data_IF_689561984721
#
_entry.id   IF_689561984721
#
_cell.length_a   1.000
_cell.length_b   1.000
_cell.length_c   1.000
_cell.angle_alpha   90.00
_cell.angle_beta   90.00
_cell.angle_gamma   90.00
#
_symmetry.space_group_name_H-M   'P 1'
#
loop_
_entity.id
_entity.type
_entity.pdbx_description
1 polymer ?
#
# COMPACT_ATOMS: atom_id res chain seq x y z
N UNK A 1 11.17 12.79 10.20
CA UNK A 1 12.36 11.56 9.91
C UNK A 1 13.18 11.91 10.90
N UNK A 2 14.39 13.31 10.88
CA UNK A 2 15.71 13.72 11.66
C UNK A 2 15.30 13.17 13.01
N UNK A 3 14.24 13.36 13.71
CA UNK A 3 13.79 12.94 14.86
C UNK A 3 14.27 11.76 15.29
N UNK A 4 13.58 11.00 14.28
CA UNK A 4 13.46 9.22 14.64
C UNK A 4 14.52 8.54 14.29
N UNK A 5 15.29 8.98 13.28
CA UNK A 5 16.40 8.84 12.43
C UNK A 5 18.08 8.95 14.05
N UNK A 6 17.87 9.69 13.96
CA UNK A 6 18.27 10.30 15.31
C UNK A 6 18.15 9.37 16.86
N UNK A 7 17.02 9.05 17.01
CA UNK A 7 16.36 7.70 18.22
C UNK A 7 17.16 6.89 17.78
N UNK A 8 17.30 6.42 16.74
CA UNK A 8 17.57 5.00 15.97
C UNK A 8 18.79 4.50 16.10
N UNK A 9 19.77 5.89 15.91
CA UNK A 9 21.11 5.78 15.84
C UNK A 9 21.25 5.45 17.31
N UNK A 10 20.91 6.35 18.19
CA UNK A 10 21.00 6.29 20.02
C UNK A 10 21.11 4.84 20.64
N UNK A 11 19.77 3.84 19.78
CA UNK A 11 19.30 2.63 20.37
C UNK A 11 19.93 1.45 19.86
N UNK A 12 20.27 1.79 18.80
CA UNK A 12 21.37 0.89 17.90
C UNK A 12 22.75 0.85 19.04
N UNK A 13 23.43 2.22 19.05
CA UNK A 13 24.39 2.11 19.84
C UNK A 13 24.24 1.41 20.98
N UNK A 14 23.53 2.05 22.35
CA UNK A 14 22.90 1.35 23.52
C UNK A 14 22.86 -0.21 22.97
N UNK A 15 22.70 -0.73 22.30
CA UNK A 15 22.03 -2.47 22.02
C UNK A 15 23.92 -2.68 21.67
N UNK A 16 24.53 -2.05 20.86
CA UNK A 16 26.00 -2.58 20.50
C UNK A 16 26.55 -2.47 22.00
N UNK A 17 26.55 -1.37 22.99
CA UNK A 17 27.16 -1.52 24.21
C UNK A 17 27.12 -2.47 25.27
N UNK A 18 25.63 -2.74 24.98
CA UNK A 18 24.84 -4.09 25.73
C UNK A 18 25.10 -5.36 25.25
N UNK A 19 25.50 -5.41 24.11
CA UNK A 19 26.03 -6.74 23.55
C UNK A 19 27.73 -6.66 23.88
N UNK A 20 28.30 -6.27 23.79
CA UNK A 20 29.88 -5.83 23.86
C UNK A 20 29.77 -6.07 25.84
N UNK A 21 29.08 -5.82 26.19
CA UNK A 21 28.92 -6.10 28.02
C UNK A 21 28.21 -7.06 28.57
N UNK A 22 27.63 -7.92 27.63
CA UNK A 22 26.94 -9.01 28.27
C UNK A 22 25.52 -8.45 29.06
N UNK A 23 25.60 -7.59 28.75
CA UNK A 23 24.27 -6.76 29.86
C UNK A 23 23.18 -7.61 28.93
N UNK A 24 22.87 -8.84 29.21
CA UNK A 24 21.15 -9.18 28.64
C UNK A 24 19.70 -8.33 29.32
N UNK A 25 19.61 -7.73 30.23
CA UNK A 25 19.08 -6.96 30.31
C UNK A 25 18.35 -5.93 29.92
N UNK A 26 19.37 -4.54 29.73
CA UNK A 26 20.08 -3.90 28.95
C UNK A 26 19.93 -4.27 27.60
N UNK A 27 19.81 -5.25 27.12
CA UNK A 27 19.67 -5.52 25.57
C UNK A 27 18.19 -6.18 25.28
N UNK A 28 17.70 -6.22 26.69
CA UNK A 28 16.21 -7.14 26.61
C UNK A 28 15.18 -5.28 26.63
N UNK A 29 15.26 -4.55 27.31
CA UNK A 29 15.46 -2.91 27.43
C UNK A 29 15.37 -1.90 26.57
N UNK A 30 16.46 -2.35 25.87
CA UNK A 30 17.18 -1.63 24.39
C UNK A 30 16.10 -2.55 23.37
N UNK A 31 15.74 -3.23 23.29
CA UNK A 31 15.27 -4.18 22.56
C UNK A 31 13.49 -3.67 22.60
N UNK A 32 13.14 -3.26 23.65
CA UNK A 32 11.85 -2.99 23.71
C UNK A 32 11.39 -1.39 23.51
N UNK A 33 12.53 -1.06 23.33
CA UNK A 33 12.62 0.68 23.25
C UNK A 33 12.73 0.86 21.24
N UNK A 34 13.59 -0.53 20.83
CA UNK A 34 13.55 -0.39 19.29
C UNK A 34 12.02 -1.30 18.86
N UNK A 35 11.80 -2.01 19.21
CA UNK A 35 10.23 -2.44 18.74
C UNK A 35 9.12 -1.19 18.68
N UNK A 36 9.24 -0.04 19.87
CA UNK A 36 8.33 0.67 20.21
C UNK A 36 9.13 1.75 19.21
N UNK A 37 9.85 2.09 18.56
CA UNK A 37 10.22 3.21 18.09
C UNK A 37 10.10 3.00 16.28
N UNK A 38 10.09 1.13 16.21
CA UNK A 38 9.64 1.08 15.00
C UNK A 38 8.05 0.69 14.55
N UNK A 39 7.33 0.44 15.37
CA UNK A 39 6.00 0.35 15.37
C UNK A 39 5.50 1.90 15.50
N UNK A 40 5.69 2.87 15.96
CA UNK A 40 5.76 4.42 15.59
C UNK A 40 6.19 4.83 14.39
N UNK A 41 7.11 3.95 13.51
CA UNK A 41 7.49 4.81 12.42
C UNK A 41 6.34 4.28 11.52
N UNK A 42 6.33 2.86 11.30
CA UNK A 42 5.41 2.06 10.90
C UNK A 42 3.78 2.95 10.69
N UNK A 43 3.82 3.36 11.62
CA UNK A 43 2.16 4.14 12.08
C UNK A 43 2.47 5.46 11.31
N UNK A 44 3.41 5.85 11.38
CA UNK A 44 3.70 7.43 11.11
C UNK A 44 3.63 7.33 9.32
N UNK A 45 4.25 6.30 8.78
CA UNK A 45 4.52 6.00 7.47
C UNK A 45 3.01 5.54 6.76
N UNK A 46 2.20 4.72 7.63
CA UNK A 46 0.94 4.25 7.01
C UNK A 46 -0.11 6.03 7.17
N UNK A 47 0.02 6.42 7.95
CA UNK A 47 -0.79 7.80 8.22
C UNK A 47 -0.67 8.80 7.32
N UNK A 48 1.18 8.89 6.92
CA UNK A 48 1.41 10.02 5.86
C UNK A 48 1.23 9.24 4.51
N UNK A 49 1.36 8.00 4.22
CA UNK A 49 0.89 7.30 2.86
C UNK A 49 -0.53 7.47 2.79
N UNK A 50 -1.37 7.40 3.77
CA UNK A 50 -2.80 7.78 3.98
C UNK A 50 -3.16 9.23 3.72
N UNK A 51 -2.62 9.80 4.11
CA UNK A 51 -2.82 11.90 3.94
C UNK A 51 -2.39 12.06 3.00
N UNK A 52 -0.77 11.39 2.36
CA UNK A 52 -0.53 11.83 0.90
C UNK A 52 -1.20 11.34 -0.36
N UNK A 53 -2.21 9.67 0.01
CA UNK A 53 -3.23 9.52 -1.01
C UNK A 53 -4.15 10.49 -0.68
N UNK A 54 -4.94 10.37 -0.01
CA UNK A 54 -5.92 11.20 0.27
C UNK A 54 -5.89 13.33 -0.69
N UNK A 55 -4.38 13.39 -0.41
CA UNK A 55 -4.00 14.78 -0.75
C UNK A 55 -3.28 14.66 -2.37
N UNK A 56 -3.10 13.25 -2.85
CA UNK A 56 -2.67 13.22 -4.44
C UNK A 56 -3.96 12.45 -5.12
N UNK A 57 -4.90 12.12 -4.86
CA UNK A 57 -6.04 11.54 -5.25
C UNK A 57 -6.81 12.90 -6.35
N UNK A 58 -6.44 13.97 -5.12
CA UNK A 58 -6.75 15.06 -5.99
C UNK A 58 -6.04 15.47 -7.64
N UNK A 59 -4.79 15.47 -7.68
CA UNK A 59 -3.65 15.73 -8.35
C UNK A 59 -3.60 14.79 -9.03
N UNK A 60 -3.19 13.56 -8.66
CA UNK A 60 -3.53 12.08 -9.75
C UNK A 60 -4.74 11.20 -9.65
N UNK A 61 -5.86 11.73 -10.30
CA UNK A 61 -6.79 10.96 -10.32
C UNK A 61 -6.57 9.28 -10.71
N UNK A 62 -7.15 8.25 -10.20
CA UNK A 62 -6.79 7.32 -10.58
C UNK A 62 -7.12 6.55 -11.94
N UNK A 63 -8.18 7.16 -12.90
CA UNK A 63 -8.86 7.00 -13.73
C UNK A 63 -7.60 7.44 -15.11
N UNK A 64 -6.83 8.75 -14.45
CA UNK A 64 -5.73 8.75 -14.98
C UNK A 64 -4.63 8.06 -15.41
N UNK A 65 -4.53 6.98 -14.20
CA UNK A 65 -3.00 6.36 -13.73
C UNK A 65 -3.54 4.99 -14.70
N UNK A 66 -4.95 4.90 -14.67
CA UNK A 66 -5.31 3.44 -14.89
C UNK A 66 -5.01 3.69 -16.99
N UNK A 67 -5.60 4.55 -17.54
CA UNK A 67 -5.64 4.66 -18.55
C UNK A 67 -3.86 5.25 -18.94
N UNK A 68 -3.21 5.79 -17.90
CA UNK A 68 -1.75 5.37 -18.46
C UNK A 68 -0.80 4.26 -18.52
N UNK A 69 -1.76 3.72 -17.79
CA UNK A 69 -1.16 2.04 -17.26
C UNK A 69 -1.17 1.19 -18.33
N UNK A 70 -2.49 1.12 -19.03
CA UNK A 70 -3.22 0.57 -20.17
C UNK A 70 -2.53 0.93 -21.51
N UNK A 71 -2.57 2.38 -21.78
CA UNK A 71 -1.56 2.85 -23.06
C UNK A 71 -0.05 2.22 -22.84
N UNK A 72 0.72 2.19 -21.69
CA UNK A 72 2.37 1.78 -21.51
C UNK A 72 2.17 0.03 -21.75
N UNK A 73 0.79 -0.38 -21.30
CA UNK A 73 0.92 -1.88 -21.11
C UNK A 73 0.73 -2.26 -22.80
N UNK A 74 -0.02 -1.43 -23.46
CA UNK A 74 -0.43 -1.57 -25.20
C UNK A 74 1.37 -1.34 -26.05
N UNK A 75 1.90 -0.43 -25.63
CA UNK A 75 2.71 0.25 -26.56
C UNK A 75 4.11 -0.67 -26.31
N UNK A 76 4.03 -1.69 -24.76
CA UNK A 76 5.00 -2.65 -24.45
C UNK A 76 4.78 -3.83 -24.64
N UNK A 77 3.54 -4.00 -25.09
CA UNK A 77 2.93 -5.45 -25.81
C UNK A 77 2.40 -6.17 -24.45
N UNK A 78 2.72 -6.00 -23.10
CA UNK A 78 2.27 -6.33 -22.15
C UNK A 78 0.53 -6.20 -22.07
N UNK A 79 0.21 -7.89 -21.84
CA UNK A 79 -1.43 -7.75 -21.36
C UNK A 79 -0.90 -7.43 -20.07
N UNK A 80 -1.46 -6.28 -19.35
CA UNK A 80 -1.94 -6.11 -17.92
C UNK A 80 -3.38 -7.12 -18.04
N UNK A 81 -3.15 -8.01 -17.69
CA UNK A 81 -4.40 -8.93 -16.85
C UNK A 81 -3.93 -8.00 -15.78
N UNK A 82 -4.81 -7.51 -15.35
CA UNK A 82 -5.29 -6.92 -14.49
C UNK A 82 -5.82 -8.38 -13.48
N UNK A 83 -5.13 -8.60 -12.47
CA UNK A 83 -5.35 -10.32 -11.81
C UNK A 83 -6.65 -10.26 -10.94
N UNK A 84 -7.78 -10.37 -11.64
CA UNK A 84 -8.97 -10.83 -10.95
C UNK A 84 -8.58 -12.63 -10.90
N UNK A 85 -8.51 -12.97 -10.62
CA UNK A 85 -8.73 -14.89 -10.85
C UNK A 85 -8.80 -15.29 -11.65
N UNK A 86 -8.15 -15.63 -12.74
CA UNK A 86 -8.48 -16.52 -14.01
C UNK A 86 -9.19 -18.03 -13.65
N UNK A 87 -10.34 -17.78 -13.49
CA UNK A 87 -11.31 -19.14 -13.44
C UNK A 87 -11.07 -19.98 -14.36
N UNK A 88 -9.94 -21.00 -14.74
CA UNK A 88 -9.71 -22.15 -15.21
C UNK A 88 -11.13 -22.14 -16.17
N UNK A 89 -11.27 -21.98 -17.40
CA UNK A 89 -11.85 -23.04 -18.71
C UNK A 89 -13.23 -22.62 -18.86
N UNK A 90 -13.45 -22.18 -20.16
CA UNK A 90 -14.12 -22.70 -21.17
C UNK A 90 -14.00 -21.33 -22.33
N UNK A 91 -13.95 -22.17 -23.16
CA UNK A 91 -14.30 -21.22 -24.86
C UNK A 91 -15.76 -20.66 -24.56
N UNK A 92 -16.20 -20.06 -24.67
CA UNK A 92 -17.44 -19.16 -25.50
C UNK A 92 -17.40 -17.49 -26.06
N UNK A 93 -17.42 -18.25 -27.29
CA UNK A 93 -18.06 -16.88 -28.32
C UNK A 93 -18.30 -15.68 -27.92
N UNK A 94 -17.06 -14.60 -28.40
CA UNK A 94 -17.49 -13.53 -28.81
C UNK A 94 -19.11 -12.68 -28.53
N UNK A 95 -19.20 -12.09 -27.48
CA UNK A 95 -20.70 -11.25 -27.21
C UNK A 95 -20.47 -10.19 -26.48
N UNK A 96 -20.29 -8.68 -27.42
CA UNK A 96 -20.34 -7.50 -26.70
C UNK A 96 -19.28 -7.11 -25.20
N UNK A 97 -18.17 -6.73 -25.46
CA UNK A 97 -17.28 -5.88 -24.43
C UNK A 97 -18.06 -4.98 -24.63
N UNK A 98 -19.61 -4.52 -23.75
CA UNK A 98 -19.79 -3.66 -22.88
C UNK A 98 -18.55 -3.23 -21.55
N UNK A 99 -18.11 -2.18 -21.84
CA UNK A 99 -16.99 -1.76 -21.16
C UNK A 99 -18.14 -1.09 -19.94
N UNK A 100 -18.11 -1.24 -18.97
CA UNK A 100 -19.05 -1.33 -17.70
C UNK A 100 -18.22 0.10 -17.36
N UNK A 101 -18.41 1.03 -17.67
CA UNK A 101 -18.27 2.61 -17.03
C UNK A 101 -18.36 3.00 -15.69
N UNK A 102 -17.63 3.20 -15.11
CA UNK A 102 -17.74 3.46 -13.31
C UNK A 102 -18.87 4.01 -12.75
N UNK A 103 -19.71 4.93 -13.69
CA UNK A 103 -21.23 4.93 -13.93
C UNK A 103 -22.17 4.39 -13.16
N UNK A 104 -22.02 3.05 -14.13
CA UNK A 104 -22.93 1.56 -14.24
C UNK A 104 -22.84 1.16 -12.46
N UNK A 105 -21.30 1.23 -12.19
CA UNK A 105 -21.04 0.41 -10.60
C UNK A 105 -21.46 1.42 -9.64
N UNK A 106 -20.68 2.97 -10.01
CA UNK A 106 -21.73 3.76 -9.17
C UNK A 106 -23.60 4.05 -8.77
N UNK A 107 -23.94 3.51 -9.75
CA UNK A 107 -25.52 3.23 -9.24
C UNK A 107 -25.89 2.00 -9.11
N UNK A 108 -24.92 1.13 -9.31
CA UNK A 108 -25.48 -0.36 -8.55
C UNK A 108 -25.12 -0.09 -7.12
N UNK A 109 -23.82 0.52 -6.57
CA UNK A 109 -23.55 0.87 -5.26
C UNK A 109 -24.51 1.27 -4.86
N UNK A 110 -24.74 2.27 -4.98
CA UNK A 110 -26.47 3.24 -4.44
C UNK A 110 -27.40 2.66 -4.69
N UNK A 111 -27.95 1.82 -5.67
CA UNK A 111 -28.77 0.79 -5.36
C UNK A 111 -28.80 -0.29 -4.08
N UNK A 112 -27.79 -0.98 -4.18
CA UNK A 112 -27.35 -1.89 -2.90
C UNK A 112 -27.26 -0.90 -1.74
N UNK A 113 -27.03 0.08 -1.38
CA UNK A 113 -26.77 1.14 -0.12
C UNK A 113 -28.42 1.33 0.13
N UNK A 114 -29.58 1.39 -1.16
CA UNK A 114 -30.77 2.14 -0.53
C UNK A 114 -31.60 0.56 -0.16
N UNK A 115 -30.61 -0.79 -0.82
CA UNK A 115 -31.58 -1.98 -0.61
C UNK A 115 -31.03 -2.38 0.96
N UNK A 116 -30.53 -1.88 1.97
CA UNK A 116 -29.89 -1.91 3.26
C UNK A 116 -30.33 -1.52 4.18
#
# INVERSE_FOLDING_TARGET
MTTISKSMSSIVKSLESSLNTGNLQKMSETMDSFERQFVNMEVQAEFMESSMAGSTSLSTPEDQVGSLMQQVADDYGLEVSVGLPQAAGHAISSKDEEKVSEDDLSRRLAELKARG
#
